data_IF_399144452264
#
_entry.id   IF_399144452264
#
_cell.length_a   1.000
_cell.length_b   1.000
_cell.length_c   1.000
_cell.angle_alpha   90.00
_cell.angle_beta   90.00
_cell.angle_gamma   90.00
#
_symmetry.space_group_name_H-M   'P 1'
#
loop_
_entity.id
_entity.type
_entity.pdbx_description
1 polymer ?
#
# COMPACT_ATOMS: atom_id res chain seq x y z
N UNK A 1 6.81 1.88 11.98
CA UNK A 1 7.53 0.71 12.01
C UNK A 1 8.04 0.70 10.02
N UNK A 2 6.69 0.53 8.98
CA UNK A 2 6.82 -0.07 8.01
C UNK A 2 7.64 1.41 7.17
N UNK A 3 7.26 2.40 7.22
CA UNK A 3 8.28 3.43 7.00
C UNK A 3 9.46 3.03 7.05
N UNK A 4 10.30 2.72 8.21
CA UNK A 4 11.40 2.78 8.48
C UNK A 4 11.81 2.01 8.06
N UNK A 5 11.08 0.60 7.33
CA UNK A 5 11.46 -1.05 7.06
C UNK A 5 12.05 -0.40 5.15
N UNK A 6 10.90 0.15 4.48
CA UNK A 6 11.00 0.71 2.98
C UNK A 6 12.14 1.91 2.94
N UNK A 7 12.32 2.62 3.97
CA UNK A 7 13.45 3.37 4.16
C UNK A 7 14.71 3.17 3.97
N UNK A 8 14.76 2.08 4.94
CA UNK A 8 15.82 0.84 4.89
C UNK A 8 16.45 0.42 3.67
N UNK A 9 15.35 0.14 1.99
CA UNK A 9 14.92 -0.68 1.27
C UNK A 9 15.12 -1.67 0.78
N UNK A 10 13.90 -2.27 1.72
CA UNK A 10 12.86 -2.81 1.86
C UNK A 10 11.74 -2.89 1.15
N UNK A 11 11.62 -3.98 0.02
CA UNK A 11 10.28 -3.28 -0.30
C UNK A 11 9.06 -4.22 0.37
N UNK A 12 8.18 -3.16 1.04
CA UNK A 12 6.67 -3.29 1.49
C UNK A 12 5.36 -3.56 1.16
N UNK A 13 4.78 -4.21 0.87
CA UNK A 13 3.26 -4.62 0.53
C UNK A 13 2.63 -4.96 2.00
N UNK A 14 1.88 -3.66 1.88
CA UNK A 14 0.75 -3.86 3.05
C UNK A 14 -0.73 -3.75 2.02
N UNK A 15 -1.75 -4.47 2.70
CA UNK A 15 -3.14 -4.72 2.45
C UNK A 15 -3.65 -3.94 3.91
N UNK A 16 -4.49 -3.01 3.27
CA UNK A 16 -5.55 -2.73 4.58
C UNK A 16 -7.02 -2.00 4.17
N UNK A 17 -7.68 -1.97 5.14
CA UNK A 17 -9.24 -1.19 4.01
C UNK A 17 -9.05 0.45 4.56
N UNK A 18 -8.25 0.45 5.70
CA UNK A 18 -8.08 1.88 5.78
C UNK A 18 -7.85 2.58 4.79
N UNK A 19 -8.26 4.19 4.38
CA UNK A 19 -7.72 4.78 2.89
C UNK A 19 -6.90 5.57 4.09
N UNK A 20 -6.36 6.45 4.61
CA UNK A 20 -5.50 7.16 5.41
C UNK A 20 -4.05 6.26 5.53
N UNK A 21 -4.08 5.12 6.43
CA UNK A 21 -3.23 4.17 6.31
C UNK A 21 -2.48 3.48 4.94
N UNK A 22 -3.09 3.68 3.72
CA UNK A 22 -2.98 3.60 2.34
C UNK A 22 -2.79 4.45 1.84
N UNK A 23 -2.94 5.58 1.84
CA UNK A 23 -1.87 7.22 1.62
C UNK A 23 -0.76 7.63 2.76
N UNK A 24 -0.22 6.88 3.03
CA UNK A 24 1.17 6.82 3.56
C UNK A 24 2.20 5.91 2.46
N UNK A 25 1.36 5.19 1.71
CA UNK A 25 2.32 3.83 0.51
C UNK A 25 3.04 5.36 -0.32
N UNK A 26 3.95 4.79 -1.06
CA UNK A 26 4.70 5.16 -2.22
C UNK A 26 3.41 4.63 -3.66
N UNK A 27 2.77 4.09 -3.16
CA UNK A 27 1.58 3.33 -4.68
C UNK A 27 0.63 2.79 -4.20
N UNK A 28 -0.42 2.79 -4.49
CA UNK A 28 -1.75 2.70 -3.63
C UNK A 28 -2.45 1.46 -5.21
N UNK A 29 -2.69 0.23 -4.59
CA UNK A 29 -3.49 -0.32 -5.78
C UNK A 29 -5.03 -0.68 -5.08
N UNK A 30 -5.83 -0.41 -5.71
CA UNK A 30 -7.46 -0.49 -5.27
C UNK A 30 -8.08 -1.98 -6.19
N UNK A 31 -7.98 -2.83 -5.12
CA UNK A 31 -8.75 -3.96 -5.41
C UNK A 31 -10.13 -4.14 -5.02
N UNK A 32 -11.03 -4.64 -5.83
CA UNK A 32 -12.46 -5.02 -5.47
C UNK A 32 -12.68 -6.45 -6.41
N UNK A 33 -13.27 -7.36 -5.49
CA UNK A 33 -13.99 -8.77 -5.52
C UNK A 33 -12.51 -9.70 -6.79
N UNK A 34 -11.60 -9.75 -6.24
CA UNK A 34 -10.45 -10.25 -6.81
C UNK A 34 -9.50 -9.70 -7.99
N UNK A 35 -10.57 -8.46 -8.39
CA UNK A 35 -9.64 -7.58 -9.75
C UNK A 35 -8.66 -6.10 -9.16
N UNK A 36 -7.94 -5.81 -9.85
CA UNK A 36 -7.60 -4.57 -9.95
C UNK A 36 -8.46 -3.40 -10.88
N UNK A 37 -9.00 -2.59 -10.11
CA UNK A 37 -9.48 -1.59 -10.28
C UNK A 37 -9.28 0.03 -10.48
N UNK A 38 -8.06 0.03 -10.09
CA UNK A 38 -7.31 1.31 -9.94
C UNK A 38 -5.98 1.22 -9.83
N UNK A 39 -4.93 2.09 -9.99
CA UNK A 39 -3.49 2.37 -9.67
C UNK A 39 -3.64 3.82 -9.47
N UNK A 40 -3.42 4.56 -8.08
CA UNK A 40 -2.50 5.71 -7.73
C UNK A 40 -1.83 5.84 -7.48
#
# INVERSE_FOLDING_TARGET
IFEYLNKAGNTVILVTHEKDIAEHAKKIIKLHDGQIIGNI
#
